data_IF_045773306996
#
_entry.id   IF_045773306996
#
_cell.length_a   1.000
_cell.length_b   1.000
_cell.length_c   1.000
_cell.angle_alpha   90.00
_cell.angle_beta   90.00
_cell.angle_gamma   90.00
#
_symmetry.space_group_name_H-M   'P 1'
#
loop_
_entity.id
_entity.type
_entity.pdbx_description
1 polymer ?
#
# COMPACT_ATOMS: atom_id res chain seq x y z
N UNK A 1 -18.75 -8.73 -4.48
CA UNK A 1 -18.35 -7.54 -4.22
C UNK A 1 -19.21 -6.61 -3.98
N UNK A 2 -18.99 -5.73 -3.39
CA UNK A 2 -20.29 -4.29 -2.55
C UNK A 2 -21.06 -4.09 -3.64
N UNK A 3 -20.52 -3.30 -4.90
CA UNK A 3 -21.38 -3.18 -6.00
C UNK A 3 -22.44 -4.41 -6.54
N UNK A 4 -22.18 -5.62 -5.83
CA UNK A 4 -23.02 -6.78 -6.54
C UNK A 4 -24.45 -6.62 -5.97
N UNK A 5 -24.39 -5.86 -4.73
CA UNK A 5 -25.57 -6.00 -3.47
C UNK A 5 -26.38 -4.59 -4.14
N UNK A 6 -26.41 -3.69 -4.49
CA UNK A 6 -27.32 -2.74 -5.19
C UNK A 6 -28.53 -3.55 -5.83
N UNK A 7 -28.13 -4.52 -6.60
CA UNK A 7 -29.80 -5.71 -7.90
C UNK A 7 -29.89 -6.05 -6.19
N UNK A 8 -29.89 -6.56 -4.96
CA UNK A 8 -30.32 -7.10 -3.76
C UNK A 8 -31.09 -6.55 -3.05
N UNK A 9 -32.02 -4.66 -3.85
CA UNK A 9 -32.48 -4.51 -2.72
C UNK A 9 -31.68 -3.22 -1.59
N UNK A 10 -30.66 -3.68 -1.19
CA UNK A 10 -29.38 -3.41 -0.51
C UNK A 10 -29.48 -1.90 -0.78
N UNK A 11 -29.47 -0.46 -0.17
CA UNK A 11 -28.87 0.76 -0.34
C UNK A 11 -27.32 0.41 -0.22
N UNK A 12 -26.64 0.68 -1.45
CA UNK A 12 -25.32 0.76 -0.83
C UNK A 12 -24.56 2.40 -1.62
N UNK A 13 -23.90 3.23 -1.13
CA UNK A 13 -23.56 4.63 -1.52
C UNK A 13 -22.62 4.66 -2.52
N UNK A 14 -23.22 5.76 -3.44
CA UNK A 14 -22.06 5.38 -4.77
C UNK A 14 -20.20 5.52 -3.73
N UNK A 15 -19.30 5.27 -5.13
CA UNK A 15 -18.11 5.10 -4.86
C UNK A 15 -17.34 4.50 -6.04
N UNK A 16 -15.91 4.99 -5.66
CA UNK A 16 -14.91 3.92 -6.60
C UNK A 16 -13.51 3.38 -5.79
N UNK A 17 -13.22 2.04 -5.96
CA UNK A 17 -12.09 1.22 -5.09
C UNK A 17 -10.63 1.88 -6.13
N UNK A 18 -9.52 1.76 -5.61
CA UNK A 18 -8.35 1.67 -6.41
C UNK A 18 -8.04 0.24 -6.37
N UNK A 19 -7.76 0.09 -7.82
CA UNK A 19 -6.96 -1.48 -7.98
C UNK A 19 -5.67 -1.45 -7.58
N UNK A 20 -5.46 -3.16 -7.12
CA UNK A 20 -4.14 -3.79 -6.81
C UNK A 20 -3.18 -3.28 -7.93
N UNK A 21 -3.45 -3.09 -9.25
CA UNK A 21 -2.75 -2.65 -10.39
C UNK A 21 -2.17 -1.01 -9.97
N UNK A 22 -3.25 -0.51 -9.73
CA UNK A 22 -2.96 0.96 -9.42
C UNK A 22 -2.12 1.29 -8.16
N UNK A 23 -1.83 0.10 -7.38
CA UNK A 23 -1.06 -0.09 -5.67
C UNK A 23 0.02 -0.37 -6.53
N UNK A 24 -0.08 -1.32 -7.32
CA UNK A 24 2.15 -1.60 -7.76
C UNK A 24 2.74 -0.31 -8.30
N UNK A 25 1.53 0.43 -9.45
CA UNK A 25 1.91 1.07 -9.96
C UNK A 25 2.70 2.26 -9.00
N UNK A 26 2.22 2.79 -8.11
CA UNK A 26 2.44 3.80 -7.16
C UNK A 26 3.56 2.99 -6.68
N UNK A 27 3.66 1.62 -5.56
CA UNK A 27 5.24 1.21 -5.14
C UNK A 27 6.58 1.18 -6.53
N UNK A 28 5.98 1.30 -7.53
CA UNK A 28 7.44 1.11 -8.89
C UNK A 28 7.52 2.60 -9.09
N UNK A 29 7.05 3.86 -8.44
CA UNK A 29 7.19 5.19 -8.55
C UNK A 29 8.62 5.39 -8.06
N UNK A 30 9.41 6.12 -8.00
CA UNK A 30 10.85 6.41 -7.52
C UNK A 30 11.22 5.36 -6.80
N UNK A 31 12.01 3.76 -7.22
CA UNK A 31 11.88 3.00 -6.61
C UNK A 31 12.05 2.35 -5.30
N UNK A 32 10.29 2.78 -4.73
CA UNK A 32 9.79 2.74 -3.61
C UNK A 32 10.19 1.41 -3.26
N UNK A 33 8.97 -0.08 -4.25
CA UNK A 33 9.40 -1.18 -3.88
C UNK A 33 10.72 -1.62 -3.48
N UNK A 34 11.49 -1.16 -4.53
CA UNK A 34 13.11 -2.38 -4.31
C UNK A 34 13.58 -1.44 -3.29
N UNK A 35 13.29 -0.50 -2.08
CA UNK A 35 13.59 0.27 -1.35
C UNK A 35 13.18 -1.06 -0.59
N UNK A 36 11.86 -0.45 -0.43
CA UNK A 36 11.01 -1.88 0.82
C UNK A 36 11.56 -2.80 0.95
N UNK A 37 12.23 -3.61 -0.51
CA UNK A 37 12.23 -4.81 -0.27
C UNK A 37 13.52 -5.19 0.15
N UNK A 38 14.32 -4.31 0.06
CA UNK A 38 15.81 -4.04 -0.08
C UNK A 38 16.25 -4.03 1.96
N UNK A 39 15.46 -3.45 2.54
CA UNK A 39 14.89 -3.17 3.80
C UNK A 39 14.13 -4.34 4.47
N UNK A 40 13.59 -5.05 3.92
CA UNK A 40 13.02 -6.21 4.88
C UNK A 40 13.70 -6.78 4.41
N UNK A 41 14.64 -7.34 3.52
CA UNK A 41 15.26 -8.53 3.15
C UNK A 41 16.65 -8.91 4.28
N UNK A 42 16.72 -7.58 4.64
CA UNK A 42 17.52 -7.50 5.51
C UNK A 42 17.21 -7.52 7.44
N UNK A 43 15.89 -7.51 7.82
CA UNK A 43 14.79 -7.31 8.75
C UNK A 43 15.29 -8.78 9.70
N UNK A 44 15.75 -9.16 10.76
CA UNK A 44 15.23 -10.15 11.59
C UNK A 44 14.06 -9.45 12.40
N UNK A 45 12.55 -10.17 11.90
CA UNK A 45 11.59 -9.95 12.44
C UNK A 45 11.35 -10.16 14.38
N UNK A 46 12.28 -10.80 15.27
CA UNK A 46 12.45 -11.09 16.13
C UNK A 46 13.12 -9.93 17.14
N UNK A 47 13.80 -9.13 16.50
CA UNK A 47 14.52 -8.16 17.02
C UNK A 47 13.08 -6.44 16.36
N UNK A 48 12.44 -6.47 17.77
CA UNK A 48 11.60 -5.89 17.57
C UNK A 48 11.39 -4.33 17.78
N UNK A 49 12.59 -3.72 17.96
CA UNK A 49 13.17 -2.69 17.64
C UNK A 49 13.69 -2.32 16.21
N UNK A 50 14.37 -3.14 15.99
CA UNK A 50 13.86 -2.83 14.41
C UNK A 50 13.37 -2.88 13.58
N UNK A 51 12.36 -4.10 13.89
CA UNK A 51 10.99 -3.99 13.13
C UNK A 51 10.13 -2.77 13.32
N UNK A 52 10.03 -2.10 15.12
CA UNK A 52 9.69 -1.12 15.03
C UNK A 52 10.14 0.55 13.78
N UNK A 53 11.28 0.19 14.00
CA UNK A 53 12.24 1.33 12.91
C UNK A 53 11.75 1.30 11.45
N UNK A 54 12.14 -0.15 11.04
CA UNK A 54 11.83 -0.34 9.62
C UNK A 54 10.44 -0.29 9.26
N UNK A 55 9.30 -0.37 9.72
CA UNK A 55 8.15 -0.37 9.87
C UNK A 55 7.68 1.15 9.73
N UNK A 56 7.95 1.59 10.93
CA UNK A 56 8.32 3.60 10.46
C UNK A 56 8.50 4.17 9.39
N UNK A 57 9.68 3.39 9.28
CA UNK A 57 10.18 4.19 8.31
C UNK A 57 9.52 3.72 6.60
N UNK A 58 9.18 2.67 6.66
CA UNK A 58 8.59 2.08 5.03
C UNK A 58 6.97 3.07 5.14
N UNK A 59 6.42 3.02 6.19
CA UNK A 59 5.22 3.98 6.06
C UNK A 59 5.40 5.91 6.16
N UNK A 60 6.26 5.88 6.39
CA UNK A 60 6.94 7.43 6.18
C UNK A 60 7.38 7.35 4.51
N UNK A 61 7.95 6.31 3.85
CA UNK A 61 7.99 6.50 2.77
C UNK A 61 6.74 6.09 1.65
N UNK A 62 6.12 5.89 2.19
CA UNK A 62 4.82 5.41 1.45
C UNK A 62 4.10 7.02 1.36
N UNK A 63 4.02 7.71 2.95
CA UNK A 63 3.07 9.04 3.00
C UNK A 63 4.46 10.04 2.06
N UNK A 64 5.41 9.86 1.85
CA UNK A 64 6.53 11.35 1.27
C UNK A 64 6.27 11.10 -0.36
N UNK A 65 6.17 9.64 -0.66
CA UNK A 65 5.64 9.00 -2.13
C UNK A 65 4.62 9.99 -3.22
N UNK A 66 4.63 10.79 -4.09
CA UNK A 66 3.63 11.56 -4.52
C UNK A 66 2.77 9.67 -5.48
N UNK A 67 1.40 10.06 -5.47
CA UNK A 67 1.09 9.48 -6.61
C UNK A 67 1.55 9.43 -8.09
N UNK A 68 1.24 8.52 -8.54
CA UNK A 68 2.50 8.94 -10.20
C UNK A 68 0.62 9.41 -11.06
N UNK A 69 1.38 10.50 -11.77
CA UNK A 69 0.44 10.52 -13.30
C UNK A 69 -0.36 9.69 -13.86
N UNK A 70 -1.28 9.80 -14.63
CA UNK A 70 -2.24 9.15 -15.26
C UNK A 70 -2.03 9.79 -16.28
#
# INVERSE_FOLDING_TARGET
>A
MISNLSGAGVTVPGGFATTAHAYREFLSHEGLNERINATLARLDVDDVKALAEAGRNIRQWVIDTPLPHV
#
